data_IF_218470799208
#
_entry.id   IF_218470799208
#
_cell.length_a   1.000
_cell.length_b   1.000
_cell.length_c   1.000
_cell.angle_alpha   90.00
_cell.angle_beta   90.00
_cell.angle_gamma   90.00
#
_symmetry.space_group_name_H-M   'P 1'
#
loop_
_entity.id
_entity.type
_entity.pdbx_description
1 polymer ?
#
# COMPACT_ATOMS: atom_id res chain seq x y z
N UNK A 1 -13.25 -2.76 20.29
CA UNK A 1 -13.71 -2.83 19.15
C UNK A 1 -13.13 -2.77 18.17
N UNK A 2 -13.29 -3.99 17.65
CA UNK A 2 -12.67 -4.54 16.15
C UNK A 2 -13.05 -3.54 14.67
N UNK A 3 -13.51 -2.77 14.91
CA UNK A 3 -14.53 -2.03 13.98
C UNK A 3 -13.51 -0.59 13.21
N UNK A 4 -12.14 -0.25 13.83
CA UNK A 4 -11.55 0.69 13.02
C UNK A 4 -10.58 0.41 12.40
N UNK A 5 -10.72 0.77 11.06
CA UNK A 5 -9.29 0.98 10.24
C UNK A 5 -8.06 0.25 10.86
N UNK A 6 -7.57 1.03 12.02
CA UNK A 6 -6.21 1.06 12.94
C UNK A 6 -6.19 -0.28 12.96
N UNK A 7 -7.19 -1.31 13.35
CA UNK A 7 -6.78 -2.95 13.89
C UNK A 7 -7.04 -3.53 12.89
N UNK A 8 -7.16 -3.21 11.38
CA UNK A 8 -6.66 -4.19 9.73
C UNK A 8 -5.29 -4.35 9.52
N UNK A 9 -5.02 -5.75 9.69
CA UNK A 9 -3.46 -5.65 9.74
C UNK A 9 -2.92 -5.14 8.11
N UNK A 10 -3.60 -5.09 7.47
CA UNK A 10 -3.20 -4.89 5.98
C UNK A 10 -2.97 -3.26 6.21
N UNK A 11 -4.12 -2.88 6.82
CA UNK A 11 -3.90 -1.11 7.29
C UNK A 11 -2.04 -0.72 7.82
N UNK A 12 -2.27 -1.76 8.95
CA UNK A 12 -0.75 -1.66 9.95
C UNK A 12 0.15 -1.76 8.95
N UNK A 13 0.22 -2.86 7.91
CA UNK A 13 1.43 -2.71 7.12
C UNK A 13 1.81 -1.84 6.44
N UNK A 14 0.59 -1.28 5.91
CA UNK A 14 1.11 0.12 5.08
C UNK A 14 1.31 0.76 5.78
N UNK A 15 1.36 1.10 6.95
CA UNK A 15 1.99 2.01 8.00
C UNK A 15 3.12 1.60 7.72
N UNK A 16 3.74 0.91 8.05
CA UNK A 16 5.60 0.58 8.02
C UNK A 16 5.97 0.45 6.88
N UNK A 17 4.91 0.10 5.89
CA UNK A 17 5.80 0.26 4.28
C UNK A 17 6.29 2.46 4.68
N UNK A 18 5.24 2.53 4.94
CA UNK A 18 5.23 4.40 4.62
C UNK A 18 6.85 4.62 5.50
N UNK A 19 6.65 4.30 6.42
CA UNK A 19 7.51 4.76 7.35
C UNK A 19 9.39 4.09 6.82
N UNK A 20 9.19 2.89 6.91
CA UNK A 20 10.29 2.65 5.70
C UNK A 20 10.79 3.04 4.18
N UNK A 21 9.44 3.93 4.03
CA UNK A 21 9.34 4.75 2.72
C UNK A 21 10.28 6.34 2.94
N UNK A 22 10.02 7.01 3.93
CA UNK A 22 10.34 7.92 4.65
C UNK A 22 11.82 7.44 5.16
N UNK A 23 12.46 6.46 5.64
CA UNK A 23 13.58 6.32 6.34
C UNK A 23 14.75 6.19 5.14
N UNK A 24 13.92 5.20 3.51
CA UNK A 24 14.64 4.89 2.74
C UNK A 24 15.03 6.09 2.02
N UNK A 25 13.94 7.10 1.85
CA UNK A 25 14.38 8.18 1.10
C UNK A 25 15.03 9.30 1.64
N UNK A 26 15.27 9.41 2.82
CA UNK A 26 16.16 10.01 3.68
C UNK A 26 17.19 10.34 3.16
N UNK A 27 17.99 9.22 2.83
CA UNK A 27 19.31 9.04 2.43
C UNK A 27 19.38 9.38 0.64
N UNK A 28 18.44 9.58 0.12
CA UNK A 28 18.48 10.03 -1.56
C UNK A 28 18.73 11.13 -1.82
N UNK A 29 19.37 11.47 -3.39
CA UNK A 29 20.26 12.73 -3.35
C UNK A 29 19.05 13.82 -3.20
N UNK A 30 19.51 15.18 -3.09
CA UNK A 30 18.72 16.10 -3.05
C UNK A 30 18.15 16.75 -3.86
N UNK A 31 18.65 16.03 -5.54
CA UNK A 31 17.98 15.97 -6.38
C UNK A 31 16.83 15.95 -6.67
N UNK A 32 16.69 14.62 -6.16
CA UNK A 32 15.36 13.86 -5.83
C UNK A 32 13.92 14.41 -5.02
N UNK A 33 14.20 15.47 -4.40
CA UNK A 33 12.94 15.98 -3.56
C UNK A 33 12.44 16.20 -4.31
N UNK A 34 12.22 16.95 -5.40
CA UNK A 34 10.78 17.16 -5.88
C UNK A 34 10.41 15.76 -7.34
N UNK A 35 11.41 15.10 -7.04
CA UNK A 35 11.37 13.74 -8.00
C UNK A 35 10.74 12.57 -7.17
N UNK A 36 11.60 11.39 -7.39
CA UNK A 36 11.67 10.04 -6.73
C UNK A 36 11.14 10.16 -5.11
N UNK A 37 11.81 10.67 -4.69
CA UNK A 37 11.59 10.85 -3.15
C UNK A 37 10.61 11.42 -3.26
N UNK A 38 9.30 12.88 -3.75
CA UNK A 38 8.54 13.07 -3.22
C UNK A 38 7.23 11.69 -4.12
N UNK A 39 7.47 11.45 -5.06
CA UNK A 39 6.67 10.49 -5.46
C UNK A 39 6.33 9.02 -4.74
N UNK A 40 7.70 8.33 -3.92
CA UNK A 40 7.66 7.52 -3.29
C UNK A 40 6.76 7.74 -2.00
N UNK A 41 7.04 8.68 -1.30
CA UNK A 41 5.92 8.85 -0.21
C UNK A 41 4.98 9.38 -0.46
N UNK A 42 4.39 10.31 -1.57
CA UNK A 42 3.06 10.11 -2.13
C UNK A 42 2.61 8.88 -2.36
N UNK A 43 2.95 7.95 -2.87
CA UNK A 43 2.19 7.18 -3.32
C UNK A 43 1.99 5.68 -2.28
N UNK A 44 3.10 6.21 -0.83
CA UNK A 44 2.92 5.40 0.39
C UNK A 44 1.93 5.39 1.01
N UNK A 45 2.05 6.81 0.95
CA UNK A 45 0.88 7.27 1.94
C UNK A 45 -0.56 6.76 1.76
N UNK A 46 -0.44 7.19 -0.02
CA UNK A 46 -1.67 6.77 -0.61
C UNK A 46 -2.53 5.70 -0.30
N UNK A 47 -1.34 4.57 -0.25
CA UNK A 47 -2.44 2.97 0.04
C UNK A 47 -2.40 3.00 0.90
N UNK A 48 -2.04 3.73 2.67
CA UNK A 48 -2.70 3.56 3.76
C UNK A 48 -4.28 4.32 3.60
N UNK A 49 -3.76 5.53 3.15
CA UNK A 49 -5.20 6.66 3.04
C UNK A 49 -6.27 5.78 2.30
N UNK A 50 -6.05 4.73 1.49
CA UNK A 50 -7.01 4.70 0.62
C UNK A 50 -7.37 3.09 1.31
N UNK A 51 -6.99 2.34 2.05
CA UNK A 51 -7.31 1.58 2.88
C UNK A 51 -8.49 1.56 4.06
N UNK A 52 -7.93 3.07 4.43
CA UNK A 52 -8.87 3.52 5.68
C UNK A 52 -10.36 4.31 5.27
N UNK A 53 -9.54 4.45 3.95
CA UNK A 53 -10.99 5.56 3.26
C UNK A 53 -12.43 4.52 2.76
N UNK A 54 -11.88 3.51 2.16
CA UNK A 54 -12.26 2.22 1.90
C UNK A 54 -13.73 1.96 2.91
N UNK A 55 -12.28 1.17 4.20
CA UNK A 55 -13.37 0.77 5.45
C UNK A 55 -14.38 1.30 6.03
N UNK A 56 -14.16 2.79 5.28
CA UNK A 56 -15.49 3.84 5.99
C UNK A 56 -16.19 3.87 5.12
N UNK A 57 -16.52 3.18 4.20
CA UNK A 57 -17.58 3.43 3.15
C UNK A 57 -18.73 2.58 3.57
N UNK A 58 -19.79 2.80 2.77
CA UNK A 58 -20.98 2.25 3.52
C UNK A 58 -21.81 0.90 2.31
N UNK A 59 -20.69 0.77 1.25
CA UNK A 59 -21.42 -0.64 0.35
C UNK A 59 -19.59 -0.93 0.34
N UNK A 60 -19.85 -2.25 0.27
CA UNK A 60 -18.50 -3.17 -0.10
C UNK A 60 -18.31 -2.98 -0.98
N UNK A 61 -18.71 -2.84 -2.49
CA UNK A 61 -18.48 -2.62 -3.88
C UNK A 61 -17.35 -0.88 -3.41
N UNK A 62 -17.58 -0.04 -2.41
CA UNK A 62 -17.03 1.13 -2.74
C UNK A 62 -15.80 0.92 -2.22
N UNK A 63 -16.09 -0.10 -0.95
CA UNK A 63 -14.56 -0.84 -0.18
C UNK A 63 -13.67 -1.61 -1.12
N UNK A 64 -14.29 -2.21 -2.31
CA UNK A 64 -13.52 -2.54 -2.85
C UNK A 64 -12.71 -1.97 -3.91
N UNK A 65 -13.67 -0.89 -4.53
CA UNK A 65 -12.54 -0.10 -5.34
C UNK A 65 -12.32 0.98 -4.80
N UNK A 66 -11.76 1.01 -2.98
CA UNK A 66 -10.89 1.93 -2.40
C UNK A 66 -9.70 1.20 -2.71
N UNK A 67 -9.53 -0.48 -2.27
CA UNK A 67 -8.46 -1.07 -2.29
C UNK A 67 -8.20 -1.08 -3.62
N UNK A 68 -8.54 -1.32 -4.58
CA UNK A 68 -8.19 -1.18 -5.73
C UNK A 68 -7.14 -0.09 -5.79
N UNK A 69 -7.69 1.26 -5.45
CA UNK A 69 -6.70 2.12 -5.70
C UNK A 69 -5.90 1.84 -4.88
N UNK A 70 -5.63 1.32 -3.47
CA UNK A 70 -4.87 1.19 -2.81
C UNK A 70 -3.11 0.05 -3.33
N UNK A 71 -4.03 -0.85 -4.09
CA UNK A 71 -3.38 -1.75 -5.14
C UNK A 71 -2.34 -1.04 -6.58
N UNK A 72 -2.69 -0.15 -6.73
CA UNK A 72 -2.77 0.44 -7.68
C UNK A 72 -1.79 1.71 -7.50
N UNK A 73 -1.17 1.90 -5.72
CA UNK A 73 -0.37 2.60 -5.05
C UNK A 73 0.72 1.99 -5.06
N UNK A 74 0.13 0.81 -4.48
CA UNK A 74 1.64 -0.48 -4.23
C UNK A 74 2.61 -0.73 -5.90
N UNK A 75 1.59 -0.58 -6.74
CA UNK A 75 2.57 -1.27 -7.79
C UNK A 75 3.61 0.10 -8.28
N UNK A 76 3.10 1.78 -7.79
CA UNK A 76 3.75 2.82 -7.93
C UNK A 76 5.03 2.74 -7.27
N UNK A 77 4.34 2.04 -5.65
CA UNK A 77 5.86 2.44 -5.05
C UNK A 77 6.60 0.70 -5.43
N UNK A 78 6.14 0.19 -6.08
CA UNK A 78 7.17 -1.32 -6.06
C UNK A 78 7.65 -1.04 -6.96
N UNK A 79 7.33 -0.21 -8.59
CA UNK A 79 7.85 0.57 -9.89
C UNK A 79 8.67 1.36 -9.43
N UNK A 80 8.61 2.35 -8.43
CA UNK A 80 10.27 3.61 -8.15
C UNK A 80 10.67 2.69 -7.17
N UNK A 81 10.48 2.08 -6.50
CA UNK A 81 11.81 0.55 -5.45
C UNK A 81 12.27 0.27 -6.48
N UNK A 82 11.90 -0.15 -7.58
CA UNK A 82 12.90 -0.73 -8.64
C UNK A 82 14.00 0.22 -9.49
N UNK A 83 13.09 1.74 -9.84
CA UNK A 83 14.31 2.46 -9.70
C UNK A 83 14.85 3.16 -9.37
N UNK A 84 14.34 2.85 -7.66
CA UNK A 84 15.92 3.50 -6.95
C UNK A 84 16.76 2.28 -7.08
N UNK A 85 16.28 1.36 -7.22
CA UNK A 85 17.87 0.66 -7.07
C UNK A 85 18.47 0.32 -8.23
N UNK A 86 17.81 0.47 -9.40
CA UNK A 86 19.19 0.63 -10.48
C UNK A 86 19.49 1.99 -10.68
N UNK A 87 18.98 3.03 -9.88
CA UNK A 87 19.89 3.82 -9.55
C UNK A 87 20.84 4.28 -8.46
N UNK A 88 21.15 2.82 -7.71
CA UNK A 88 21.84 2.90 -6.36
C UNK A 88 21.17 4.10 -5.12
N UNK A 89 19.96 4.44 -5.40
CA UNK A 89 19.73 5.39 -4.43
C UNK A 89 19.38 4.81 -3.06
N UNK A 90 19.69 5.37 -2.13
CA UNK A 90 19.65 5.25 -0.40
C UNK A 90 20.29 3.86 0.28
N UNK A 91 20.22 3.41 1.19
CA UNK A 91 21.00 2.02 1.77
C UNK A 91 20.31 0.73 1.30
N UNK A 92 20.98 -0.41 0.87
CA UNK A 92 20.67 -1.06 0.59
C UNK A 92 19.82 -1.99 1.58
N UNK A 93 20.22 -2.02 2.56
CA UNK A 93 19.12 -2.71 3.46
C UNK A 93 18.08 -2.21 4.25
N UNK A 94 17.78 -0.66 3.71
CA UNK A 94 16.86 0.12 3.95
C UNK A 94 15.60 -0.35 3.00
N UNK A 95 16.42 -0.06 1.18
CA UNK A 95 15.43 -0.50 0.23
C UNK A 95 14.56 -2.12 0.70
N UNK A 96 15.73 -3.00 0.60
CA UNK A 96 15.38 -4.79 1.10
C UNK A 96 14.24 -4.49 1.87
N UNK A 97 14.27 -3.78 2.76
CA UNK A 97 13.39 -3.70 4.06
C UNK A 97 11.90 -3.16 3.34
N UNK A 98 12.32 -2.11 2.53
CA UNK A 98 11.00 -1.59 2.29
C UNK A 98 10.38 -2.49 0.89
N UNK A 99 10.69 -3.33 -0.26
CA UNK A 99 10.80 -4.32 -0.90
C UNK A 99 10.30 -5.55 -0.46
N UNK A 100 10.57 -5.67 1.00
CA UNK A 100 9.54 -6.92 1.58
C UNK A 100 8.43 -6.14 2.20
N UNK A 101 8.39 -5.24 2.51
CA UNK A 101 6.58 -4.81 2.97
C UNK A 101 6.26 -4.58 1.91
N UNK A 102 6.53 -3.79 0.80
CA UNK A 102 5.85 -3.52 -0.39
C UNK A 102 4.81 -4.99 -0.98
N UNK A 103 6.21 -5.91 -1.12
CA UNK A 103 5.25 -7.38 -1.35
C UNK A 103 4.34 -7.74 -0.36
N UNK A 104 4.57 -7.47 1.07
CA UNK A 104 3.87 -8.31 1.80
C UNK A 104 2.26 -7.74 2.18
N UNK A 105 2.57 -5.86 1.63
CA UNK A 105 1.09 -5.52 1.53
C UNK A 105 0.04 -5.63 0.35
N UNK A 106 1.30 -5.77 -0.41
CA UNK A 106 0.09 -6.52 -1.66
C UNK A 106 -0.34 -7.51 -2.18
N UNK A 107 0.21 -8.42 -1.20
CA UNK A 107 -0.34 -9.62 -1.14
C UNK A 107 -1.68 -9.61 0.12
N UNK A 108 -1.31 -8.86 1.37
CA UNK A 108 -2.56 -8.70 1.76
C UNK A 108 -4.01 -8.15 1.38
N UNK A 109 -3.85 -7.08 0.10
CA UNK A 109 -4.29 -6.27 -0.27
C UNK A 109 -5.25 -6.84 -0.84
N UNK A 110 -4.64 -8.17 -2.00
CA UNK A 110 -5.33 -9.12 -3.06
C UNK A 110 -5.98 -9.62 -2.37
N UNK A 111 -5.40 -10.40 -0.87
CA UNK A 111 -6.29 -11.41 -0.07
C UNK A 111 -7.43 -11.14 0.55
N UNK A 112 -7.10 -9.64 0.71
CA UNK A 112 -8.60 -8.58 1.49
C UNK A 112 -9.44 -8.71 0.06
N UNK A 113 -9.28 -8.71 -1.18
CA UNK A 113 -10.38 -7.99 -1.80
C UNK A 113 -10.77 -9.02 -2.26
N UNK A 114 -10.43 -10.42 -2.59
CA UNK A 114 -10.98 -11.71 -2.88
C UNK A 114 -11.53 -12.48 -1.66
N UNK A 115 -11.50 -12.33 -0.65
CA UNK A 115 -12.31 -12.36 0.76
C UNK A 115 -13.52 -11.94 0.44
N UNK A 116 -13.70 -10.40 0.09
CA UNK A 116 -14.81 -9.29 -0.22
C UNK A 116 -15.52 -9.95 -1.07
N UNK A 117 -15.04 -9.93 -2.36
CA UNK A 117 -15.48 -10.55 -3.53
C UNK A 117 -16.38 -11.80 -3.08
N UNK A 118 -15.44 -13.25 -2.58
CA UNK A 118 -16.10 -14.26 -1.91
C UNK A 118 -17.13 -13.94 -1.67
N UNK A 119 -17.29 -13.95 -0.49
CA UNK A 119 -18.21 -13.04 0.28
C UNK A 119 -19.13 -12.42 -0.45
N UNK A 120 -19.49 -11.37 -1.47
CA UNK A 120 -20.22 -10.75 -2.14
C UNK A 120 -20.86 -11.97 -2.77
N UNK A 121 -20.10 -13.01 -3.46
CA UNK A 121 -21.01 -13.81 -4.68
C UNK A 121 -21.42 -14.42 -3.85
N UNK A 122 -21.31 -15.26 -2.64
CA UNK A 122 -21.50 -16.25 -1.47
C UNK A 122 -23.44 -15.67 -1.23
N UNK A 123 -23.15 -14.21 -1.23
CA UNK A 123 -24.59 -13.76 -0.58
C UNK A 123 -25.31 -13.36 -1.48
N UNK A 124 -25.43 -14.05 -3.14
CA UNK A 124 -26.08 -13.76 -4.19
C UNK A 124 -26.82 -15.18 -3.64
N UNK A 125 -28.41 -14.85 -3.67
CA UNK A 125 -29.36 -16.14 -3.48
C UNK A 125 -29.36 -17.03 -5.06
N UNK A 126 -29.27 -18.50 -5.13
CA UNK A 126 -29.08 -19.32 -5.93
C UNK A 126 -30.55 -18.85 -7.03
N UNK A 127 -30.99 -19.06 -8.19
CA UNK A 127 -32.16 -18.87 -8.90
C UNK A 127 -32.83 -19.93 -8.29
#
# INVERSE_FOLDING_TARGET
MGDSFRDLTVWQRAIELTLAIYKLTAAFPDSERFGLTNQLRRAAVSIASNIAEGDGRSTKGEYIQFLGHARGSVSEVETQLVIAKALDFGAKEALYNAEGLCSEVGRKLRATMKTLQSKSTSLVPSP
#
